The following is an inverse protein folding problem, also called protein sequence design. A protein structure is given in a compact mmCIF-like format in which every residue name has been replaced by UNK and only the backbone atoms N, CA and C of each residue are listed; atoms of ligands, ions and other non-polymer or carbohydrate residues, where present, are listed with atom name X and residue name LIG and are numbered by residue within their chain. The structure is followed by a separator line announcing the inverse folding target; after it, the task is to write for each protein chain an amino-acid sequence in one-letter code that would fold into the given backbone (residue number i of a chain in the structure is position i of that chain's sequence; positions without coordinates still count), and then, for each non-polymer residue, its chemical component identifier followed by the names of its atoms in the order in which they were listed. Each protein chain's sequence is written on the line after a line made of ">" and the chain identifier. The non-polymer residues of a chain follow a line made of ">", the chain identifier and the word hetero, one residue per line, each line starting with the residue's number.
data_IF_511348800950
#
_entry.id   IF_511348800950
#
_cell.length_a   1.000
_cell.length_b   1.000
_cell.length_c   1.000
_cell.angle_alpha   90.00
_cell.angle_beta   90.00
_cell.angle_gamma   90.00
#
_symmetry.space_group_name_H-M   'P 1'
#
loop_
_entity.id
_entity.type
_entity.pdbx_description
1 polymer ?
#
# COMPACT_ATOMS: atom_id res chain seq x y z
N UNK A 1 17.29 26.89 -14.30
CA UNK A 1 15.87 26.96 -12.65
C UNK A 1 16.16 25.81 -12.31
N UNK A 2 15.81 26.10 -10.64
CA UNK A 2 15.92 24.55 -10.23
C UNK A 2 13.91 24.10 -9.75
N UNK A 3 13.75 22.81 -10.34
CA UNK A 3 12.44 22.33 -10.28
C UNK A 3 12.21 21.62 -8.66
N UNK A 4 11.64 22.17 -7.78
CA UNK A 4 11.08 21.67 -7.04
C UNK A 4 10.19 20.12 -7.27
N UNK A 5 10.90 18.72 -6.94
CA UNK A 5 9.78 17.87 -7.45
C UNK A 5 9.59 17.06 -5.96
N UNK A 6 8.21 17.17 -5.93
CA UNK A 6 7.68 16.43 -4.51
C UNK A 6 6.90 15.20 -5.22
N UNK A 7 7.15 14.03 -3.93
CA UNK A 7 7.54 12.45 -3.83
C UNK A 7 6.99 12.15 -3.08
N UNK A 8 5.62 11.04 -2.58
CA UNK A 8 5.51 10.45 -1.70
C UNK A 8 6.31 9.48 -1.50
N UNK A 9 7.08 9.48 0.11
CA UNK A 9 7.95 8.17 0.43
C UNK A 9 7.19 7.22 1.84
N UNK A 10 7.14 5.60 2.14
CA UNK A 10 7.95 5.25 1.24
C UNK A 10 6.84 5.26 -0.42
N UNK A 11 7.70 4.51 -1.62
CA UNK A 11 6.55 4.70 -2.61
C UNK A 11 5.82 3.72 -2.90
N UNK A 12 6.15 2.26 -2.34
CA UNK A 12 5.14 1.45 -1.57
C UNK A 12 4.90 1.44 -0.41
N UNK A 13 4.13 1.32 0.06
CA UNK A 13 4.14 0.72 1.61
C UNK A 13 2.88 -0.24 1.86
N UNK A 14 3.68 -1.43 3.19
CA UNK A 14 2.59 -2.23 3.28
C UNK A 14 1.94 -1.97 4.82
N UNK A 15 0.71 -2.35 4.78
CA UNK A 15 -0.01 -2.38 6.00
C UNK A 15 0.02 -3.62 6.30
N UNK A 16 -1.21 -4.12 7.12
CA UNK A 16 -1.31 -5.27 7.51
C UNK A 16 -2.83 -5.19 8.26
N UNK A 17 -3.47 -6.65 7.90
CA UNK A 17 -4.93 -6.92 8.10
C UNK A 17 -4.61 -7.04 10.18
N UNK A 18 -5.73 -7.03 10.80
CA UNK A 18 -5.90 -7.56 12.07
C UNK A 18 -6.81 -7.06 12.68
N UNK A 19 -7.73 -7.84 13.64
CA UNK A 19 -9.11 -8.07 14.14
C UNK A 19 -8.86 -7.08 15.22
N UNK A 20 -8.06 -6.12 15.59
CA UNK A 20 -8.37 -5.34 16.59
C UNK A 20 -8.50 -4.19 16.17
N UNK A 21 -9.32 -3.27 16.78
CA UNK A 21 -9.82 -1.44 16.19
C UNK A 21 -8.19 -0.90 16.13
N UNK A 22 -7.46 -1.40 17.28
CA UNK A 22 -5.66 -0.76 17.50
C UNK A 22 -4.94 -1.11 16.11
N UNK A 23 -4.14 -0.04 16.35
CA UNK A 23 -2.57 -0.43 15.03
C UNK A 23 -1.44 0.36 15.70
N UNK A 24 0.03 -0.36 15.09
CA UNK A 24 0.63 0.13 15.09
C UNK A 24 1.36 0.81 14.23
N UNK A 25 2.21 1.16 13.41
CA UNK A 25 2.80 2.13 12.51
C UNK A 25 3.96 0.83 11.68
N UNK A 26 3.72 0.95 10.19
CA UNK A 26 4.68 -0.09 9.72
C UNK A 26 6.37 0.18 10.33
N UNK A 27 7.27 -1.01 9.82
CA UNK A 27 8.64 -0.59 9.84
C UNK A 27 8.82 0.32 9.20
N UNK A 28 10.06 1.36 9.21
CA UNK A 28 10.71 2.53 8.62
C UNK A 28 12.01 1.39 8.64
N UNK A 29 12.67 0.95 8.83
CA UNK A 29 13.91 -0.08 8.75
C UNK A 29 13.87 -1.26 8.83
N UNK A 30 14.87 -1.54 7.73
CA UNK A 30 14.72 -3.22 6.89
C UNK A 30 14.86 -4.07 8.30
N UNK A 31 13.94 -5.22 7.76
CA UNK A 31 14.47 -6.41 8.66
C UNK A 31 15.46 -6.79 8.81
N UNK A 32 16.12 -7.35 9.70
CA UNK A 32 17.46 -7.98 10.18
C UNK A 32 18.44 -6.42 9.87
N UNK A 33 17.86 -5.30 9.60
CA UNK A 33 19.73 -4.29 9.35
C UNK A 33 19.79 -4.16 11.10
N UNK A 34 21.09 -4.02 11.81
CA UNK A 34 21.60 -3.41 12.18
C UNK A 34 21.46 -1.93 12.66
N UNK A 35 20.24 -1.76 13.59
CA UNK A 35 20.48 -0.30 13.84
C UNK A 35 21.08 0.42 14.95
N UNK A 36 21.62 1.62 14.82
CA UNK A 36 22.88 2.03 15.63
C UNK A 36 21.52 2.50 16.86
N UNK A 37 21.25 1.59 17.78
CA UNK A 37 20.80 2.03 18.75
C UNK A 37 21.37 1.38 20.36
N UNK A 38 21.16 2.17 21.53
CA UNK A 38 21.82 1.50 22.86
C UNK A 38 20.59 1.01 23.75
N UNK A 39 20.79 -0.68 23.90
CA UNK A 39 21.19 -1.78 23.08
C UNK A 39 20.61 -1.92 21.70
N UNK A 40 21.82 -1.89 20.63
CA UNK A 40 21.50 -2.43 19.46
C UNK A 40 20.36 -3.51 19.02
N UNK A 41 19.50 -2.74 18.39
CA UNK A 41 17.94 -3.43 17.63
C UNK A 41 18.59 -4.11 15.59
N UNK A 42 17.92 -5.42 15.84
CA UNK A 42 17.71 -5.54 14.45
C UNK A 42 16.13 -4.44 14.04
N UNK A 43 16.64 -4.29 13.06
CA UNK A 43 15.49 -3.22 12.04
C UNK A 43 14.36 -4.31 11.76
N UNK A 44 13.24 -3.65 10.96
CA UNK A 44 11.83 -4.46 10.83
C UNK A 44 10.93 -3.84 12.23
N UNK A 45 11.25 -3.78 13.51
CA UNK A 45 10.38 -3.28 14.04
C UNK A 45 9.40 -2.34 14.10
N UNK A 46 7.82 -2.77 14.05
CA UNK A 46 7.09 -1.11 14.10
C UNK A 46 6.83 -0.15 14.75
N UNK A 47 6.17 0.50 14.37
CA UNK A 47 6.63 1.97 15.48
C UNK A 47 5.47 2.06 16.23
N UNK A 48 5.37 2.56 17.45
CA UNK A 48 4.44 3.14 18.44
C UNK A 48 3.31 4.11 17.72
N UNK A 49 2.11 4.21 17.46
CA UNK A 49 1.66 5.24 16.84
C UNK A 49 1.59 6.86 17.84
N UNK A 50 2.38 8.11 17.03
CA UNK A 50 2.23 9.04 17.72
C UNK A 50 3.43 9.52 18.26
N UNK A 51 4.62 8.20 17.59
CA UNK A 51 5.76 8.68 18.12
C UNK A 51 6.66 8.90 16.15
N UNK A 52 8.36 8.92 16.44
CA UNK A 52 8.53 9.27 15.08
C UNK A 52 8.92 8.13 14.53
N UNK A 53 9.65 6.98 15.59
CA UNK A 53 10.65 6.03 15.45
C UNK A 53 10.78 5.16 16.94
N UNK A 54 9.78 5.34 17.95
CA UNK A 54 10.26 4.49 18.83
C UNK A 54 9.62 2.91 18.68
N UNK A 55 9.95 2.26 18.77
CA UNK A 55 9.67 0.52 18.50
C UNK A 55 8.55 0.18 19.58
N UNK A 56 7.36 -1.00 18.38
CA UNK A 56 6.98 -1.04 19.56
C UNK A 56 7.14 -2.53 20.21
N UNK A 57 6.73 -3.47 21.11
CA UNK A 57 7.13 -4.59 22.25
C UNK A 57 6.38 -5.42 21.41
N UNK A 58 6.58 -6.74 22.20
CA UNK A 58 5.74 -7.73 21.72
C UNK A 58 4.38 -7.44 22.67
N UNK A 59 4.38 -6.72 23.66
CA UNK A 59 3.25 -6.48 24.44
C UNK A 59 2.63 -5.63 23.55
N UNK A 60 2.53 -4.83 22.52
CA UNK A 60 2.28 -3.94 22.09
C UNK A 60 1.76 -4.71 20.63
N UNK A 61 1.50 -6.16 20.36
CA UNK A 61 1.23 -6.44 19.10
C UNK A 61 -0.43 -6.92 19.27
N UNK A 62 -1.06 -6.83 20.03
CA UNK A 62 -2.21 -6.99 20.43
C UNK A 62 -3.12 -6.27 21.77
N UNK A 63 -4.12 -6.17 21.36
CA UNK A 63 -5.07 -5.46 22.51
C UNK A 63 -4.89 -5.98 23.52
N UNK A 64 -5.85 -4.90 24.73
CA UNK A 64 -6.37 -5.76 26.06
C UNK A 64 -7.07 -6.77 25.54
N UNK A 65 -8.19 -7.55 24.93
CA UNK A 65 -8.41 -8.50 24.18
C UNK A 65 -7.77 -9.88 23.49
N UNK A 66 -6.48 -9.30 23.49
CA UNK A 66 -5.50 -10.08 22.54
C UNK A 66 -6.06 -10.31 21.44
N UNK A 67 -6.82 -9.53 20.79
CA UNK A 67 -7.17 -9.18 19.30
C UNK A 67 -5.53 -8.87 18.35
N UNK A 68 -5.52 -9.60 17.64
CA UNK A 68 -4.00 -8.53 16.99
C UNK A 68 -4.21 -7.49 16.21
N UNK A 69 -3.41 -6.64 16.62
CA UNK A 69 -3.38 -5.06 15.83
C UNK A 69 -3.01 -5.18 14.34
N UNK A 70 -3.46 -3.86 13.84
CA UNK A 70 -3.60 -3.62 12.63
C UNK A 70 -1.64 -3.31 12.41
N UNK A 71 -1.77 -3.41 10.97
CA UNK A 71 -0.43 -2.61 10.90
C UNK A 71 -0.65 -1.42 10.07
N UNK A 72 -0.36 0.33 10.35
CA UNK A 72 -0.80 1.28 9.27
C UNK A 72 0.90 1.76 8.65
N UNK A 73 0.19 1.62 7.17
CA UNK A 73 0.93 2.33 6.23
C UNK A 73 1.57 4.02 6.74
N UNK A 74 2.46 4.50 6.59
CA UNK A 74 2.74 5.68 6.88
C UNK A 74 3.49 6.61 5.52
N UNK A 75 3.38 7.50 4.96
CA UNK A 75 3.45 8.19 4.32
C UNK A 75 3.64 9.33 4.47
N UNK A 76 5.02 10.13 3.94
CA UNK A 76 5.20 11.45 3.92
C UNK A 76 5.50 12.41 2.60
N UNK A 77 5.78 13.05 2.74
CA UNK A 77 5.75 14.00 1.04
C UNK A 77 7.00 14.92 1.40
N UNK A 78 8.43 14.12 0.36
CA UNK A 78 9.15 14.78 0.35
C UNK A 78 9.83 15.95 -1.17
N UNK A 79 10.38 16.96 -1.07
CA UNK A 79 10.80 17.73 -1.62
C UNK A 79 12.60 17.28 -2.44
N UNK A 80 12.52 17.44 -3.57
CA UNK A 80 13.65 17.41 -4.22
C UNK A 80 14.12 18.44 -4.85
N UNK A 81 15.03 19.29 -4.78
CA UNK A 81 15.88 20.66 -5.33
C UNK A 81 16.70 20.51 -6.80
N UNK A 82 15.89 19.21 -7.47
CA UNK A 82 16.10 18.73 -8.86
C UNK A 82 15.36 17.29 -9.38
N UNK A 83 15.85 17.34 -10.47
CA UNK A 83 15.77 15.59 -11.23
C UNK A 83 16.58 14.81 -10.36
N UNK A 84 16.33 13.35 -10.31
CA UNK A 84 17.45 12.30 -9.51
C UNK A 84 17.60 11.90 -10.78
N UNK A 85 18.92 11.86 -10.68
CA UNK A 85 19.52 10.80 -12.32
C UNK A 85 20.12 9.64 -11.60
N UNK A 86 21.03 9.72 -10.52
CA UNK A 86 21.43 8.53 -10.02
C UNK A 86 20.71 7.55 -8.99
N UNK A 87 21.04 6.15 -8.90
CA UNK A 87 20.51 5.69 -7.53
C UNK A 87 21.95 5.42 -6.48
N UNK A 88 21.56 5.29 -5.37
CA UNK A 88 20.94 6.38 -4.46
C UNK A 88 21.19 7.82 -4.92
N UNK A 89 20.07 8.62 -4.86
CA UNK A 89 20.36 9.91 -5.01
C UNK A 89 20.61 10.63 -4.26
N UNK A 90 19.56 10.05 -2.63
CA UNK A 90 19.67 11.20 -0.96
C UNK A 90 19.37 12.22 -1.82
N UNK A 91 19.39 13.45 -0.81
CA UNK A 91 18.65 14.78 -0.89
C UNK A 91 17.63 14.85 -0.92
N UNK A 92 16.56 14.27 -0.79
CA UNK A 92 15.13 14.43 -0.41
C UNK A 92 14.88 14.86 1.26
N UNK A 93 14.43 16.24 1.05
CA UNK A 93 13.98 16.56 2.55
C UNK A 93 12.48 16.51 3.00
N UNK A 94 12.08 15.84 3.95
CA UNK A 94 10.45 15.85 4.29
C UNK A 94 10.20 17.07 4.31
N UNK A 95 8.86 17.81 4.07
CA UNK A 95 8.53 18.67 3.87
C UNK A 95 6.84 18.85 4.05
N UNK A 96 6.26 19.74 4.68
CA UNK A 96 4.96 19.76 6.28
C UNK A 96 4.57 21.04 5.76
N UNK A 97 3.09 21.27 6.35
CA UNK A 97 2.49 22.19 6.03
C UNK A 97 3.85 23.34 6.57
N UNK A 98 3.62 24.64 5.97
CA UNK A 98 4.44 25.33 6.99
C UNK A 98 6.27 25.64 6.07
N UNK A 99 6.31 24.87 5.09
CA UNK A 99 7.67 24.30 4.93
C UNK A 99 7.67 25.10 3.41
N UNK A 100 8.85 26.15 3.36
CA UNK A 100 9.07 27.21 1.91
C UNK A 100 9.78 26.07 1.25
N UNK A 101 9.60 26.39 -0.40
CA UNK A 101 10.23 25.92 -1.31
C UNK A 101 10.57 26.45 -2.86
N UNK A 102 11.71 26.10 -3.12
CA UNK A 102 11.78 27.04 -4.71
C UNK A 102 10.92 26.45 -5.78
N UNK A 103 10.31 26.94 -6.32
CA UNK A 103 9.81 26.96 -7.49
C UNK A 103 10.30 27.44 -8.53
N UNK A 104 10.03 27.28 -10.21
CA UNK A 104 10.30 28.06 -11.10
C UNK A 104 9.74 29.68 -11.08
N UNK A 105 8.91 29.96 -10.10
CA UNK A 105 8.20 30.60 -10.41
C UNK A 105 8.95 32.08 -9.21
N UNK A 106 9.65 30.97 -8.23
CA UNK A 106 9.68 31.99 -7.03
C UNK A 106 9.77 31.18 -5.54
N UNK A 107 10.43 31.49 -4.38
CA UNK A 107 9.98 30.73 -3.30
C UNK A 107 8.56 30.46 -3.19
N UNK A 108 7.87 29.80 -2.46
CA UNK A 108 6.61 29.43 -2.09
C UNK A 108 6.97 28.25 -0.76
N UNK A 109 5.30 28.91 -0.38
CA UNK A 109 4.86 27.83 1.33
C UNK A 109 4.03 27.28 0.81
N UNK A 110 4.06 25.95 1.45
CA UNK A 110 3.07 25.05 1.74
C UNK A 110 2.06 25.40 3.02
N UNK A 111 1.16 25.98 2.08
CA UNK A 111 0.09 25.91 2.69
C UNK A 111 -1.20 24.78 2.97
N UNK A 112 -1.04 23.68 2.22
CA UNK A 112 -1.83 22.48 2.57
C UNK A 112 -1.51 21.39 2.13
N UNK A 113 -1.72 20.22 2.20
CA UNK A 113 -1.34 18.97 1.54
C UNK A 113 -2.52 18.21 1.68
N UNK A 114 -2.82 17.61 0.24
CA UNK A 114 -4.35 16.88 0.02
C UNK A 114 -3.74 15.80 -0.36
N UNK A 115 -4.23 14.70 1.21
CA UNK A 115 -3.48 13.35 0.23
C UNK A 115 -5.21 12.51 0.03
N UNK A 116 -4.86 11.78 -0.83
CA UNK A 116 -5.87 10.94 -1.45
C UNK A 116 -5.24 9.53 -1.59
N UNK A 117 -6.46 8.54 -1.52
CA UNK A 117 -6.07 7.10 -1.26
C UNK A 117 -6.80 5.96 -2.17
N UNK A 118 -7.13 5.43 -3.15
CA UNK A 118 -8.04 4.64 -3.71
C UNK A 118 -8.11 2.65 -3.82
N UNK A 119 -8.46 2.69 -2.51
CA UNK A 119 -8.41 0.96 -2.03
C UNK A 119 -9.21 0.51 -2.75
N UNK A 120 -9.15 -0.63 -3.67
CA UNK A 120 -9.59 -1.80 -4.11
C UNK A 120 -9.33 -3.43 -3.54
N UNK A 121 -9.94 -4.20 -3.77
CA UNK A 121 -9.80 -5.95 -3.98
C UNK A 121 -9.95 -5.97 -5.10
N UNK A 122 -9.96 -6.77 -6.20
CA UNK A 122 -9.97 -7.50 -7.20
C UNK A 122 -10.05 -9.08 -7.42
N UNK A 123 -9.74 -9.91 -6.26
CA UNK A 123 -9.35 -11.48 -6.04
C UNK A 123 -10.19 -12.06 -6.55
N UNK A 124 -11.59 -11.76 -6.49
CA UNK A 124 -12.48 -12.17 -7.20
C UNK A 124 -12.59 -12.09 -8.27
N UNK A 125 -12.60 -11.23 -9.35
CA UNK A 125 -12.24 -10.86 -10.55
C UNK A 125 -11.16 -10.63 -10.98
N UNK A 126 -10.26 -11.81 -11.04
CA UNK A 126 -8.79 -12.20 -11.43
C UNK A 126 -8.59 -13.52 -11.90
N UNK A 127 -7.57 -13.15 -12.54
CA UNK A 127 -7.19 -14.85 -12.76
C UNK A 127 -6.70 -16.05 -11.40
N UNK A 128 -6.57 -17.20 -12.20
CA UNK A 128 -5.82 -18.08 -11.10
C UNK A 128 -4.44 -17.67 -10.84
N UNK A 129 -3.85 -18.09 -9.59
CA UNK A 129 -2.38 -18.35 -9.81
C UNK A 129 -1.84 -20.23 -10.54
N UNK A 130 -2.91 -20.75 -10.03
CA UNK A 130 -2.90 -22.57 -10.32
C UNK A 130 -3.34 -22.43 -12.29
N UNK A 131 -2.86 -23.49 -12.53
CA UNK A 131 -3.04 -23.67 -14.14
C UNK A 131 -4.26 -24.64 -13.49
N UNK A 132 -4.81 -25.20 -14.87
CA UNK A 132 -5.39 -26.49 -15.12
C UNK A 132 -5.55 -27.84 -14.72
N UNK A 133 -4.30 -27.90 -14.48
CA UNK A 133 -3.86 -28.94 -13.63
C UNK A 133 -2.75 -28.88 -12.27
N UNK A 134 -3.55 -28.23 -11.99
CA UNK A 134 -2.93 -27.55 -10.85
C UNK A 134 -1.61 -26.95 -10.46
N UNK A 135 -0.90 -26.31 -11.36
CA UNK A 135 0.77 -26.10 -11.03
C UNK A 135 0.34 -24.68 -10.91
N UNK A 136 1.21 -23.91 -9.95
CA UNK A 136 1.80 -22.64 -9.53
C UNK A 136 2.70 -22.15 -10.56
N UNK A 137 2.26 -21.63 -11.88
CA UNK A 137 3.40 -21.17 -13.07
C UNK A 137 3.89 -20.01 -13.08
N UNK A 138 3.58 -19.12 -11.92
CA UNK A 138 3.62 -18.06 -11.89
C UNK A 138 3.56 -17.26 -12.88
N UNK A 139 4.45 -16.13 -13.25
CA UNK A 139 4.92 -15.30 -14.30
C UNK A 139 4.84 -15.78 -15.83
N UNK A 140 5.17 -17.14 -16.31
CA UNK A 140 5.07 -18.02 -17.35
C UNK A 140 3.58 -18.25 -17.96
N UNK A 141 2.58 -18.52 -17.05
CA UNK A 141 1.66 -18.00 -17.04
C UNK A 141 0.81 -17.17 -18.54
N UNK A 142 1.55 -16.12 -18.09
CA UNK A 142 1.25 -15.24 -18.62
C UNK A 142 2.43 -14.60 -20.21
N UNK A 143 3.29 -15.55 -20.16
CA UNK A 143 3.81 -15.55 -21.50
C UNK A 143 3.28 -15.95 -22.71
N UNK A 144 4.04 -15.27 -24.02
CA UNK A 144 3.13 -15.58 -25.29
C UNK A 144 1.84 -14.93 -25.90
N UNK A 145 0.84 -14.20 -24.72
CA UNK A 145 -0.18 -13.79 -25.03
C UNK A 145 -1.03 -14.64 -24.18
N UNK A 146 -0.52 -15.67 -23.54
CA UNK A 146 -1.48 -17.05 -22.84
C UNK A 146 -1.94 -15.90 -21.49
N UNK A 147 -3.04 -16.83 -21.02
CA UNK A 147 -3.12 -16.16 -19.27
C UNK A 147 -3.56 -17.26 -18.77
N UNK A 148 -3.52 -17.79 -17.42
CA UNK A 148 -4.25 -18.51 -16.56
C UNK A 148 -5.93 -18.74 -16.69
N UNK A 149 -6.01 -19.64 -16.18
CA UNK A 149 -8.10 -19.83 -16.11
C UNK A 149 -8.14 -18.93 -15.01
N UNK A 150 -9.72 -18.06 -15.11
CA UNK A 150 -10.15 -17.01 -14.45
C UNK A 150 -10.92 -17.83 -12.72
N UNK A 151 -11.07 -17.05 -11.80
CA UNK A 151 -11.60 -16.74 -11.11
C UNK A 151 -13.08 -16.97 -11.21
N UNK A 152 -14.24 -17.22 -10.24
CA UNK A 152 -15.42 -17.36 -10.21
C UNK A 152 -15.81 -17.33 -11.89
N UNK A 153 -15.52 -18.33 -12.28
CA UNK A 153 -15.65 -18.68 -13.90
C UNK A 153 -17.21 -18.86 -14.08
N UNK A 154 -17.95 -19.02 -12.79
CA UNK A 154 -19.87 -19.51 -13.34
C UNK A 154 -20.12 -17.93 -13.19
N UNK A 155 -19.77 -17.10 -13.08
CA UNK A 155 -19.84 -15.45 -13.74
C UNK A 155 -19.56 -15.12 -15.17
N UNK A 156 -19.64 -15.94 -15.62
CA UNK A 156 -18.97 -15.47 -17.24
C UNK A 156 -17.02 -15.21 -17.49
N UNK A 157 -16.80 -15.00 -18.44
CA UNK A 157 -15.45 -15.53 -19.18
C UNK A 157 -14.53 -14.18 -19.14
N UNK A 158 -15.51 -13.30 -19.46
CA UNK A 158 -14.54 -11.75 -19.36
C UNK A 158 -14.46 -10.97 -18.24
N UNK A 159 -13.22 -10.76 -18.03
CA UNK A 159 -12.70 -10.62 -16.76
C UNK A 159 -13.48 -9.11 -16.80
N UNK A 160 -13.76 -8.06 -17.86
CA UNK A 160 -14.22 -6.96 -18.25
C UNK A 160 -15.29 -6.55 -17.99
N UNK A 161 -16.52 -7.78 -17.86
CA UNK A 161 -17.89 -7.71 -18.08
C UNK A 161 -18.69 -6.72 -16.80
N UNK A 162 -19.14 -5.89 -17.23
CA UNK A 162 -20.09 -4.57 -16.11
C UNK A 162 -20.29 -5.48 -14.51
N UNK A 163 -21.25 -6.74 -15.17
CA UNK A 163 -21.59 -7.92 -13.78
C UNK A 163 -20.57 -8.52 -13.33
N UNK A 164 -19.21 -8.50 -13.71
CA UNK A 164 -18.66 -9.17 -12.72
C UNK A 164 -18.09 -8.01 -12.17
N UNK A 165 -17.19 -6.85 -12.71
CA UNK A 165 -16.72 -5.67 -12.19
C UNK A 165 -17.81 -4.86 -11.12
N UNK A 166 -19.04 -4.80 -10.94
CA UNK A 166 -20.10 -4.71 -10.06
C UNK A 166 -19.97 -5.23 -9.07
N UNK A 167 -20.13 -6.85 -9.62
CA UNK A 167 -20.22 -7.88 -7.96
C UNK A 167 -18.66 -8.34 -7.46
N UNK A 168 -17.95 -8.63 -8.21
CA UNK A 168 -16.94 -9.31 -7.94
C UNK A 168 -15.59 -8.31 -7.40
N UNK A 169 -15.47 -7.31 -7.58
CA UNK A 169 -14.79 -6.39 -7.32
C UNK A 169 -15.20 -5.36 -5.94
N UNK A 170 -14.50 -5.62 -5.43
CA UNK A 170 -14.86 -4.62 -3.91
C UNK A 170 -13.96 -3.40 -4.32
N UNK A 171 -14.44 -2.16 -4.06
CA UNK A 171 -14.07 -0.89 -4.52
C UNK A 171 -14.94 0.05 -3.39
N UNK A 172 -13.99 0.49 -2.62
CA UNK A 172 -14.37 1.66 -2.07
C UNK A 172 -14.50 3.10 -2.81
N UNK A 173 -14.07 2.84 -3.65
CA UNK A 173 -14.02 4.75 -4.35
C UNK A 173 -12.74 4.91 -3.60
N UNK A 174 -12.28 6.27 -4.03
CA UNK A 174 -11.14 7.30 -3.77
C UNK A 174 -11.99 8.34 -2.36
N UNK A 175 -10.78 8.47 -1.23
CA UNK A 175 -10.94 9.17 -0.40
C UNK A 175 -9.99 9.77 -0.10
N UNK A 176 -10.01 11.08 0.56
CA UNK A 176 -9.49 12.72 0.13
C UNK A 176 -9.53 13.48 1.73
N UNK A 177 -8.16 13.70 2.36
CA UNK A 177 -8.10 14.44 3.42
C UNK A 177 -7.08 15.15 3.47
N UNK A 178 -7.53 16.53 3.85
CA UNK A 178 -6.16 17.73 4.17
C UNK A 178 -5.47 16.89 5.49
N UNK A 179 -4.58 17.48 5.24
CA UNK A 179 -2.97 17.24 6.54
C UNK A 179 -3.21 18.72 7.86
N UNK A 180 -3.93 19.41 7.39
CA UNK A 180 -4.71 20.30 8.22
C UNK A 180 -5.79 20.39 8.90
N UNK A 181 -6.33 18.68 8.54
CA UNK A 181 -6.63 17.86 9.61
C UNK A 181 -6.74 17.64 11.08
N UNK A 182 -5.04 17.41 10.78
CA UNK A 182 -4.29 17.52 12.09
C UNK A 182 -4.47 16.28 13.26
N UNK A 183 -5.59 15.43 13.09
CA UNK A 183 -5.09 13.56 12.81
C UNK A 183 -6.83 13.79 13.99
N UNK A 184 -7.80 14.50 13.69
CA UNK A 184 -9.06 14.88 14.28
C UNK A 184 -10.10 14.13 13.11
N UNK A 185 -9.91 13.79 12.28
CA UNK A 185 -10.71 12.91 10.86
C UNK A 185 -10.01 11.59 10.65
N UNK A 186 -10.77 10.68 10.82
CA UNK A 186 -10.65 9.46 10.53
C UNK A 186 -11.75 9.11 9.23
N UNK A 187 -11.29 8.86 7.89
CA UNK A 187 -12.14 8.41 7.00
C UNK A 187 -11.93 7.18 6.32
N UNK A 188 -13.11 6.59 6.80
CA UNK A 188 -13.29 4.90 6.34
C UNK A 188 -13.39 5.14 4.94
N UNK A 189 -12.73 3.38 3.92
CA UNK A 189 -13.31 3.05 3.10
C UNK A 189 -14.35 2.30 2.93
N UNK A 190 -15.68 2.38 3.61
CA UNK A 190 -17.06 1.87 3.78
C UNK A 190 -17.67 2.54 2.72
N UNK A 191 -18.91 1.79 2.54
CA UNK A 191 -20.25 1.93 1.97
C UNK A 191 -21.00 3.55 2.30
N UNK A 192 -20.51 3.81 3.80
CA UNK A 192 -21.35 5.02 4.51
C UNK A 192 -20.71 6.19 4.06
N UNK A 193 -19.65 6.17 3.78
CA UNK A 193 -18.94 7.45 3.32
C UNK A 193 -18.62 8.08 2.12
N UNK A 194 -18.78 9.23 1.63
CA UNK A 194 -18.96 9.70 0.12
C UNK A 194 -17.35 9.85 -0.13
N UNK A 195 -17.19 8.67 -1.32
CA UNK A 195 -16.13 8.68 -2.11
C UNK A 195 -16.08 10.28 -2.69
N UNK A 196 -14.07 10.29 -2.28
CA UNK A 196 -14.16 12.32 -2.98
C UNK A 196 -12.78 12.07 -3.79
N UNK A 197 -12.63 13.22 -4.65
CA UNK A 197 -11.13 13.10 -5.26
C UNK A 197 -10.73 14.62 -5.09
N UNK A 198 -9.48 14.79 -6.01
CA UNK A 198 -8.57 15.82 -6.00
C UNK A 198 -9.53 16.67 -6.85
N UNK A 199 -9.60 18.19 -5.90
CA UNK A 199 -10.47 19.64 -7.19
C UNK A 199 -9.29 20.45 -7.30
N UNK A 200 -9.60 21.79 -7.29
CA UNK A 200 -8.80 23.30 -7.60
C UNK A 200 -7.68 23.56 -6.11
N UNK A 201 -7.02 24.47 -6.23
CA UNK A 201 -6.21 24.90 -4.86
C UNK A 201 -7.60 25.44 -3.96
N UNK A 202 -8.22 25.99 -4.69
CA UNK A 202 -9.64 26.87 -3.95
C UNK A 202 -10.41 25.72 -3.17
N UNK A 203 -10.96 24.86 -4.18
CA UNK A 203 -11.31 23.68 -3.66
C UNK A 203 -11.09 22.22 -3.75
N UNK A 204 -10.20 21.83 -2.88
CA UNK A 204 -9.17 20.50 -2.85
C UNK A 204 -10.02 19.36 -2.77
N UNK A 205 -11.11 19.41 -2.18
CA UNK A 205 -11.97 17.88 -2.63
C UNK A 205 -13.41 18.22 -2.54
N UNK A 206 -13.10 17.18 -3.91
CA UNK A 206 -14.36 17.40 -4.23
C UNK A 206 -15.49 15.91 -4.37
N UNK A 207 -16.45 15.56 -3.75
CA UNK A 207 -17.32 14.61 -3.61
C UNK A 207 -17.76 13.92 -5.02
N UNK A 208 -18.04 12.58 -4.62
CA UNK A 208 -18.10 11.89 -6.27
C UNK A 208 -19.12 10.88 -5.66
N UNK A 209 -20.41 11.66 -5.14
CA UNK A 209 -21.41 10.89 -4.72
C UNK A 209 -22.47 10.03 -5.64
N UNK A 210 -22.02 9.89 -6.83
CA UNK A 210 -22.21 8.55 -8.24
C UNK A 210 -21.43 7.65 -8.52
N UNK A 211 -19.97 7.71 -7.53
CA UNK A 211 -19.10 6.50 -7.71
C UNK A 211 -20.12 5.27 -7.12
N UNK A 212 -19.62 4.17 -7.69
CA UNK A 212 -20.22 2.95 -8.00
C UNK A 212 -19.45 1.92 -6.49
N UNK A 213 -19.54 2.53 -5.37
CA UNK A 213 -18.89 1.70 -4.82
C UNK A 213 -19.61 0.55 -4.26
N UNK A 214 -19.14 -0.56 -4.11
CA UNK A 214 -19.14 -2.23 -4.07
C UNK A 214 -18.82 -2.76 -3.15
N UNK A 215 -19.25 -3.61 -2.59
CA UNK A 215 -18.84 -4.41 -1.62
C UNK A 215 -19.78 -5.56 -1.61
N UNK A 216 -19.11 -6.69 -1.42
CA UNK A 216 -20.03 -8.14 -1.72
C UNK A 216 -21.35 -8.61 -0.70
N UNK A 217 -21.54 -7.87 0.29
CA UNK A 217 -22.59 -8.06 0.91
C UNK A 217 -23.85 -7.16 0.05
N UNK A 218 -23.62 -6.63 -0.57
CA UNK A 218 -24.68 -5.78 -1.68
C UNK A 218 -25.19 -6.85 -2.78
N UNK A 219 -24.82 -7.23 -2.99
CA UNK A 219 -24.80 -8.12 -3.95
C UNK A 219 -24.89 -9.75 -4.18
N UNK A 220 -24.55 -10.19 -2.68
CA UNK A 220 -24.95 -11.76 -2.15
C UNK A 220 -25.28 -12.08 -1.20
N UNK A 221 -25.73 -13.20 -0.59
CA UNK A 221 -26.13 -13.83 0.80
C UNK A 221 -25.03 -14.29 1.12
N UNK A 222 -24.38 -14.03 2.08
CA UNK A 222 -23.11 -14.45 2.39
C UNK A 222 -22.91 -14.93 3.91
N UNK A 223 -21.68 -16.02 4.19
CA UNK A 223 -21.51 -16.70 5.45
C UNK A 223 -20.34 -15.30 5.78
N UNK A 224 -20.12 -15.22 6.83
CA UNK A 224 -19.85 -13.85 7.61
C UNK A 224 -18.83 -14.02 9.13
N UNK A 225 -18.54 -15.28 8.78
CA UNK A 225 -18.27 -15.87 10.43
C UNK A 225 -17.65 -14.78 11.21
N UNK A 226 -16.72 -14.24 10.65
CA UNK A 226 -15.74 -13.22 11.30
C UNK A 226 -16.12 -11.75 11.23
N UNK A 227 -16.99 -11.53 10.83
CA UNK A 227 -17.92 -10.36 10.35
C UNK A 227 -18.07 -9.82 8.97
N UNK A 228 -18.70 -8.66 8.96
CA UNK A 228 -18.72 -8.36 7.17
C UNK A 228 -17.84 -7.96 7.03
N UNK A 229 -17.41 -7.78 5.63
CA UNK A 229 -16.61 -6.81 4.90
C UNK A 229 -17.26 -6.06 4.16
N UNK A 230 -17.26 -4.85 4.56
CA UNK A 230 -17.61 -3.71 5.17
C UNK A 230 -16.92 -2.78 4.85
N UNK A 231 -15.83 -2.65 4.72
CA UNK A 231 -14.57 -1.67 4.53
C UNK A 231 -13.68 -2.33 4.16
N UNK A 232 -12.47 -1.51 3.30
CA UNK A 232 -11.59 -1.66 3.08
C UNK A 232 -10.06 -1.17 3.99
N UNK A 233 -10.16 -0.37 5.28
CA UNK A 233 -9.96 -0.02 6.03
C UNK A 233 -10.33 1.40 6.36
N UNK A 234 -9.16 2.43 7.00
CA UNK A 234 -9.21 3.96 7.18
C UNK A 234 -7.75 4.61 6.80
N UNK A 235 -8.31 5.97 6.74
CA UNK A 235 -6.95 6.20 6.59
C UNK A 235 -7.55 7.99 7.87
N UNK A 236 -6.01 8.55 8.46
CA UNK A 236 -5.94 9.71 9.12
C UNK A 236 -4.76 10.39 8.92
N UNK A 237 -4.49 11.60 9.60
CA UNK A 237 -3.27 12.30 9.76
C UNK A 237 -2.59 11.63 10.91
N UNK A 238 -1.69 11.78 10.89
CA UNK A 238 -0.79 11.28 12.31
C UNK A 238 -0.60 12.58 13.08
N UNK A 239 -1.33 12.34 14.03
CA UNK A 239 -1.17 13.99 14.76
C UNK A 239 0.26 14.65 14.60
N UNK A 240 0.01 15.81 14.90
CA UNK A 240 1.27 17.21 14.65
C UNK A 240 2.36 16.52 13.95
N UNK A 241 2.26 15.73 12.71
CA UNK A 241 3.08 15.79 11.77
C UNK A 241 2.75 15.87 10.49
N UNK A 242 1.20 16.06 9.88
CA UNK A 242 0.97 16.02 8.62
C UNK A 242 1.06 14.84 7.56
N UNK A 243 1.51 13.73 7.96
CA UNK A 243 2.00 13.03 7.82
C UNK A 243 0.68 12.05 7.22
N UNK A 244 0.60 11.30 6.46
CA UNK A 244 -0.78 10.38 6.31
C UNK A 244 -0.29 9.17 6.81
N UNK A 245 -1.53 8.31 7.28
CA UNK A 245 -1.64 7.00 7.93
C UNK A 245 -2.93 6.61 6.94
N UNK A 246 -2.45 5.05 6.15
CA UNK A 246 -3.59 4.44 6.09
C UNK A 246 -2.89 2.87 6.67
N UNK A 247 -4.50 2.44 7.48
CA UNK A 247 -4.68 1.27 7.83
C UNK A 247 -5.54 0.86 6.75
N UNK A 248 -5.11 -1.40 7.17
CA UNK A 248 -5.65 -1.91 6.16
C UNK A 248 -7.79 -2.86 6.86
N UNK A 249 -7.82 -3.52 6.41
CA UNK A 249 -9.16 -4.41 6.59
C UNK A 249 -8.56 -5.09 8.01
N UNK A 250 -9.68 -5.66 8.76
CA UNK A 250 -10.24 -5.97 9.62
C UNK A 250 -9.77 -8.22 9.56
N UNK A 251 -9.10 -8.06 8.48
CA UNK A 251 -8.46 -9.86 7.99
C UNK A 251 -10.51 -10.42 8.08
N UNK A 252 -10.98 -10.50 7.77
CA UNK A 252 -12.80 -10.46 7.42
C UNK A 252 -12.80 -11.37 6.69
N UNK A 253 -12.76 -12.69 6.33
CA UNK A 253 -13.01 -13.55 4.92
C UNK A 253 -14.92 -13.83 4.76
N UNK A 254 -15.45 -13.73 3.27
CA UNK A 254 -16.96 -14.04 3.22
C UNK A 254 -17.08 -15.01 2.06
N UNK A 255 -17.76 -15.95 2.32
CA UNK A 255 -17.96 -16.80 1.20
C UNK A 255 -19.68 -16.53 0.81
N UNK A 256 -19.60 -16.67 -0.48
CA UNK A 256 -21.15 -16.54 -1.22
C UNK A 256 -21.99 -17.76 -0.55
N UNK A 257 -23.36 -17.83 0.13
CA UNK A 257 -24.02 -18.83 0.49
C UNK A 257 -24.74 -19.51 -0.32
N UNK A 258 -24.64 -21.04 -0.68
CA UNK A 258 -25.13 -22.14 -1.37
C UNK A 258 -26.07 -22.53 -0.92
N UNK A 259 -26.69 -22.62 -2.28
CA UNK A 259 -28.63 -22.83 -2.26
C UNK A 259 -28.84 -23.62 -0.92
N UNK A 260 -28.29 -24.10 -0.26
CA UNK A 260 -28.16 -25.92 0.69
C UNK A 260 -27.78 -24.82 2.16
N UNK A 261 -27.21 -23.79 2.21
CA UNK A 261 -26.98 -22.76 3.27
C UNK A 261 -25.75 -23.29 3.79
N UNK A 262 -24.94 -23.56 3.02
CA UNK A 262 -23.30 -24.07 3.36
C UNK A 262 -22.56 -22.81 2.86
N UNK A 263 -21.26 -22.79 3.06
CA UNK A 263 -20.29 -22.13 2.56
C UNK A 263 -19.64 -23.15 1.38
N UNK A 264 -19.51 -22.20 0.64
CA UNK A 264 -18.65 -22.75 -0.54
C UNK A 264 -17.35 -23.64 -0.36
N UNK A 265 -16.71 -24.35 -0.90
CA UNK A 265 -15.46 -25.30 -0.56
C UNK A 265 -14.31 -24.36 0.03
N UNK A 266 -13.32 -24.84 0.22
CA UNK A 266 -11.97 -24.49 0.70
C UNK A 266 -11.00 -25.40 0.67
N UNK A 267 -11.21 -25.89 -0.62
CA UNK A 267 -10.18 -27.22 -1.13
C UNK A 267 -8.98 -26.93 -1.76
N UNK A 268 -8.65 -25.53 -1.66
CA UNK A 268 -7.37 -25.07 -2.37
C UNK A 268 -7.01 -24.02 -1.59
N UNK A 269 -4.99 -24.22 -1.46
CA UNK A 269 -4.38 -23.06 -1.06
C UNK A 269 -5.17 -22.06 -1.24
N UNK A 270 -5.07 -21.11 -2.92
CA UNK A 270 -4.75 -20.17 -3.24
C UNK A 270 -6.18 -19.77 -3.80
N UNK A 271 -6.80 -20.65 -4.61
CA UNK A 271 -7.88 -20.33 -5.57
C UNK A 271 -9.00 -20.80 -5.26
N UNK A 272 -10.02 -19.99 -4.19
CA UNK A 272 -11.62 -20.52 -4.24
C UNK A 272 -12.03 -19.60 -4.58
N UNK A 273 -13.31 -20.63 -5.29
CA UNK A 273 -14.07 -19.77 -6.06
C UNK A 273 -15.22 -19.24 -5.00
N UNK A 274 -15.67 -18.19 -5.01
CA UNK A 274 -17.42 -17.70 -4.18
C UNK A 274 -16.58 -16.98 -3.15
N UNK A 275 -15.46 -16.84 -2.73
CA UNK A 275 -14.63 -16.21 -1.74
C UNK A 275 -14.29 -14.85 -2.06
N UNK A 276 -14.09 -13.93 -0.62
CA UNK A 276 -13.85 -12.34 -0.90
C UNK A 276 -12.94 -12.51 0.94
N UNK A 277 -11.99 -11.54 0.57
CA UNK A 277 -11.16 -10.91 1.67
C UNK A 277 -11.28 -9.75 2.10
N UNK A 278 -10.98 -9.16 2.87
CA UNK A 278 -10.67 -7.53 3.02
C UNK A 278 -8.76 -7.19 3.07
N UNK A 279 -8.56 -7.58 2.31
CA UNK A 279 -7.13 -7.34 1.90
C UNK A 279 -7.42 -6.20 0.81
N UNK A 280 -6.68 -5.40 0.69
CA UNK A 280 -6.77 -4.32 -0.63
C UNK A 280 -5.26 -4.20 -1.06
N UNK A 281 -5.78 -3.27 -2.39
CA UNK A 281 -3.79 -1.96 -2.82
C UNK A 281 -4.77 -0.78 -3.18
N UNK A 282 -3.85 -0.08 -3.63
CA UNK A 282 -4.48 0.91 -4.72
C UNK A 282 -3.43 2.59 -4.69
N UNK A 283 -3.78 3.43 -5.53
CA UNK A 283 -3.01 4.14 -5.30
C UNK A 283 -2.78 5.67 -4.59
N UNK A 284 -1.69 5.84 -3.74
CA UNK A 284 -1.59 7.33 -2.79
C UNK A 284 -0.99 7.99 -3.70
N UNK A 285 -2.13 9.24 -3.60
CA UNK A 285 -1.47 10.78 -4.22
C UNK A 285 -1.42 11.84 -3.14
N UNK A 286 -0.94 13.12 -3.78
CA UNK A 286 -0.80 14.12 -2.34
C UNK A 286 -1.29 15.35 -3.63
N UNK A 287 -1.71 16.67 -3.41
CA UNK A 287 -2.06 17.44 -4.00
C UNK A 287 -1.02 18.49 -3.17
N UNK A 288 -0.23 19.48 -3.19
CA UNK A 288 0.50 20.05 -2.68
C UNK A 288 -0.08 21.82 -2.83
N UNK A 289 -0.99 22.34 -2.01
CA UNK A 289 -1.47 23.37 -2.09
C UNK A 289 -0.30 24.74 -1.62
N UNK A 290 0.05 25.88 -2.24
CA UNK A 290 0.65 26.84 -2.32
C UNK A 290 -0.03 28.11 -1.51
N UNK A 291 0.86 29.08 -0.55
CA UNK A 291 0.24 29.98 -0.17
C UNK A 291 -0.81 30.95 -1.15
N UNK A 292 0.47 31.01 -2.37
CA UNK A 292 -0.45 32.46 -3.48
C UNK A 292 -1.48 31.64 -4.17
N UNK A 293 -1.99 30.16 -3.82
CA UNK A 293 -2.87 29.67 -4.62
C UNK A 293 -2.73 28.37 -5.51
N UNK A 294 -1.98 28.48 -5.97
CA UNK A 294 -1.38 27.81 -7.20
C UNK A 294 -1.40 26.21 -6.13
N UNK A 295 -0.87 24.67 -6.91
CA UNK A 295 -0.79 23.40 -6.65
C UNK A 295 0.27 23.19 -7.36
N UNK A 296 0.99 21.70 -6.91
CA UNK A 296 1.50 21.14 -7.98
C UNK A 296 0.69 19.81 -6.90
N UNK A 297 0.73 18.52 -8.10
CA UNK A 297 0.73 17.07 -7.77
C UNK A 297 2.23 16.96 -6.98
N UNK A 298 2.26 15.74 -6.61
CA UNK A 298 3.62 14.60 -5.98
C UNK A 298 3.41 13.25 -6.96
N UNK A 299 4.59 13.10 -7.01
CA UNK A 299 5.14 11.89 -7.84
C UNK A 299 4.42 10.52 -6.88
N UNK A 300 3.11 10.03 -7.35
CA UNK A 300 2.25 8.93 -6.35
C UNK A 300 3.05 7.97 -5.86
N UNK A 301 2.49 7.31 -4.69
CA UNK A 301 3.00 6.15 -4.15
C UNK A 301 1.86 4.83 -4.18
N UNK A 302 1.97 3.73 -3.76
CA UNK A 302 1.57 2.83 -3.97
C UNK A 302 0.80 2.01 -2.00
N UNK A 303 -0.42 1.97 -1.34
CA UNK A 303 -0.29 1.27 -1.06
C UNK A 303 -0.59 -0.78 -0.91
N UNK A 304 -0.30 -1.09 0.46
CA UNK A 304 -0.33 -2.58 -0.09
C UNK A 304 -0.93 -2.94 1.37
N UNK A 305 -2.36 -3.39 1.30
CA UNK A 305 -2.36 -4.03 3.07
C UNK A 305 -2.35 -5.72 2.31
N UNK A 306 -2.15 -6.71 3.79
CA UNK A 306 -1.61 -8.07 3.09
C UNK A 306 -2.14 -8.85 4.34
N UNK A 307 -1.56 -9.88 4.54
CA UNK A 307 -1.79 -10.90 5.86
C UNK A 307 -0.81 -10.04 7.49
N UNK A 308 -0.96 -10.60 8.40
CA UNK A 308 -0.27 -10.14 9.45
C UNK A 308 1.35 -10.47 9.15
N UNK A 309 2.38 -9.57 9.83
CA UNK A 309 3.42 -9.72 10.17
C UNK A 309 3.66 -10.58 10.95
N UNK A 310 3.87 -11.90 11.70
CA UNK A 310 3.68 -12.80 12.65
C UNK A 310 5.39 -12.28 13.41
N UNK A 311 6.29 -12.19 12.13
CA UNK A 311 7.45 -11.97 12.87
C UNK A 311 8.21 -11.24 12.28
N UNK A 312 8.27 -9.61 12.25
CA UNK A 312 8.33 -8.88 11.54
C UNK A 312 10.11 -8.42 11.31
N UNK A 313 10.65 -8.86 12.25
CA UNK A 313 11.94 -8.87 12.38
C UNK A 313 12.69 -9.72 11.78
N UNK A 314 12.09 -10.61 11.08
CA UNK A 314 12.59 -11.92 10.56
C UNK A 314 12.83 -11.59 9.09
N UNK A 315 14.05 -11.46 8.18
CA UNK A 315 14.23 -11.03 7.20
C UNK A 315 13.64 -12.57 6.28
N UNK A 316 13.40 -12.19 5.33
CA UNK A 316 13.33 -13.14 4.39
C UNK A 316 14.62 -13.06 3.47
N UNK A 317 15.27 -13.99 3.30
CA UNK A 317 16.55 -14.57 2.59
C UNK A 317 17.13 -13.22 1.24
N UNK A 318 15.42 -13.53 0.73
CA UNK A 318 15.08 -12.94 -0.50
C UNK A 318 13.91 -12.17 -0.45
N UNK A 319 14.11 -10.77 -0.32
CA UNK A 319 12.86 -9.65 0.08
C UNK A 319 12.11 -9.38 -1.59
N UNK A 320 11.10 -9.08 -1.29
CA UNK A 320 10.42 -8.11 -2.88
C UNK A 320 11.27 -6.95 -3.06
N UNK A 321 12.12 -6.57 -2.34
CA UNK A 321 13.12 -5.12 -2.72
C UNK A 321 14.32 -5.77 -3.03
N UNK A 322 14.68 -6.95 -2.91
CA UNK A 322 15.56 -7.41 -3.73
C UNK A 322 15.45 -8.05 -5.00
N UNK A 323 13.71 -8.33 -5.04
CA UNK A 323 13.49 -8.32 -6.64
C UNK A 323 13.38 -7.51 -7.16
N UNK A 324 12.75 -6.40 -6.60
CA UNK A 324 12.42 -5.13 -7.66
C UNK A 324 14.07 -4.41 -7.57
N UNK A 325 15.03 -4.52 -6.83
CA UNK A 325 16.49 -3.84 -7.18
C UNK A 325 16.77 -5.13 -8.19
N UNK A 326 16.70 -6.03 -8.37
CA UNK A 326 17.36 -6.76 -9.93
C UNK A 326 16.58 -6.41 -10.34
N UNK A 327 15.50 -6.52 -11.11
CA UNK A 327 14.79 -5.50 -12.18
C UNK A 327 15.44 -4.67 -12.25
N UNK A 328 15.21 -3.74 -11.30
CA UNK A 328 15.73 -2.40 -12.00
C UNK A 328 17.60 -2.37 -12.39
N UNK A 329 17.95 -2.81 -11.50
CA UNK A 329 19.19 -3.40 -12.32
C UNK A 329 19.45 -4.13 -13.59
N UNK A 330 18.61 -5.07 -13.76
CA UNK A 330 18.76 -5.84 -14.97
C UNK A 330 17.87 -5.19 -16.18
N UNK A 331 16.99 -4.83 -15.94
CA UNK A 331 15.95 -4.30 -16.83
C UNK A 331 15.99 -2.52 -17.23
N UNK A 332 16.40 -1.97 -16.13
CA UNK A 332 16.01 -0.47 -16.38
C UNK A 332 17.19 0.49 -16.07
N UNK A 333 18.78 -0.43 -16.47
CA UNK A 333 19.75 0.31 -16.46
C UNK A 333 20.46 1.06 -14.83
N UNK A 334 20.01 0.50 -14.01
CA UNK A 334 19.54 1.12 -12.57
C UNK A 334 21.50 1.37 -11.82
N UNK A 335 22.52 0.33 -12.14
CA UNK A 335 23.93 0.24 -11.89
C UNK A 335 24.46 -0.08 -13.27
N UNK A 336 25.07 0.28 -14.32
CA UNK A 336 25.19 0.17 -15.58
C UNK A 336 26.91 -0.78 -15.19
N UNK A 337 27.17 -0.16 -14.36
CA UNK A 337 28.80 -1.08 -13.57
C UNK A 337 28.63 -2.03 -13.26
N UNK A 338 27.54 -2.84 -12.87
CA UNK A 338 27.09 -3.82 -11.66
C UNK A 338 26.25 -4.66 -13.16
N UNK A 339 26.06 -4.45 -13.70
CA UNK A 339 25.42 -5.10 -15.25
C UNK A 339 24.70 -4.23 -16.63
N UNK A 340 25.50 -4.42 -17.96
CA UNK A 340 25.53 -3.82 -18.86
C UNK A 340 25.41 -5.43 -20.17
N UNK A 341 25.02 -4.53 -21.07
CA UNK A 341 24.38 -5.71 -22.27
C UNK A 341 24.60 -6.97 -22.05
N UNK A 342 23.44 -7.34 -21.11
CA UNK A 342 22.89 -8.68 -20.50
C UNK A 342 24.05 -9.04 -20.07
N UNK A 343 24.97 -8.95 -19.20
CA UNK A 343 25.70 -9.64 -18.48
C UNK A 343 26.12 -8.75 -16.93
N UNK A 344 26.49 -9.94 -16.12
CA UNK A 344 27.01 -9.02 -14.76
C UNK A 344 28.96 -8.70 -15.25
N UNK A 345 28.86 -7.80 -14.17
CA UNK A 345 30.43 -7.27 -14.40
C UNK A 345 31.32 -8.29 -13.15
N UNK A 346 31.77 -9.14 -14.10
CA UNK A 346 32.69 -9.87 -12.88
C UNK A 346 33.76 -9.01 -11.63
N UNK A 347 34.23 -7.71 -12.17
CA UNK A 347 34.79 -6.83 -11.63
C UNK A 347 34.52 -5.74 -10.69
N UNK A 348 32.96 -6.23 -10.42
CA UNK A 348 32.32 -5.06 -9.80
C UNK A 348 32.49 -5.31 -8.22
N UNK A 349 32.61 -4.00 -7.57
CA UNK A 349 33.42 -3.96 -5.89
C UNK A 349 32.21 -4.30 -5.29
N UNK A 350 31.94 -5.41 -4.69
CA UNK A 350 30.96 -5.44 -3.88
C UNK A 350 31.35 -5.26 -2.23
N UNK A 351 30.42 -4.66 -1.86
CA UNK A 351 30.92 -4.42 -0.47
C UNK A 351 30.09 -5.09 0.56
N UNK A 352 31.02 -6.19 1.50
CA UNK A 352 30.64 -6.96 2.15
C UNK A 352 29.48 -7.12 3.11
N UNK A 353 29.50 -5.58 3.95
CA UNK A 353 28.16 -4.99 4.85
C UNK A 353 27.41 -4.90 4.10
N UNK A 354 26.99 -4.46 3.11
CA UNK A 354 26.15 -3.90 1.63
C UNK A 354 25.39 -5.15 1.12
N UNK A 355 26.52 -6.03 0.45
CA UNK A 355 25.80 -7.23 -0.78
C UNK A 355 25.71 -8.22 -0.46
N UNK A 356 26.69 -8.40 1.09
CA UNK A 356 26.70 -10.13 1.28
C UNK A 356 25.92 -10.30 2.49
N UNK A 357 26.23 -9.51 4.21
CA UNK A 357 26.25 -9.59 5.14
C UNK A 357 24.44 -9.66 5.17
N UNK A 358 23.41 -9.03 4.59
CA UNK A 358 22.27 -9.07 4.81
C UNK A 358 21.39 -10.83 4.33
N UNK A 359 22.45 -11.19 3.97
CA UNK A 359 21.86 -12.93 3.24
C UNK A 359 21.86 -14.14 4.62
N UNK A 360 22.77 -13.43 5.44
CA UNK A 360 23.59 -14.14 6.81
C UNK A 360 22.17 -13.69 7.78
#
# INVERSE_FOLDING_TARGET
>A
MIQTIFRIHPTINIARVGTSEEFYIAPETAAGEIIPSDPPLYGGLPIRPGTDDTPITAEDLRDTQGRVKRQAARFRLFAYDGPQTRYPEGGGREVTIGATVDTPQGSKTIRDIIWMVHLANKKANNYRITSENGQEEGIVAYENGRTPPIRNAAFGSDLGAPDRLSRLVIDAGPRALPASSGGDVTIHFNDKTIPATFGTARNPIVPLSTYPVSFPFMHFRLIEQHGRIDTLGEMTIERHSGRLLVVGGYGRAAGILGPDGKPPPLDDAVDNDFWFDDTSDGPVRALVIFDDGSSVEAVGAWFVCTDPGYAPQVRNVVSTWDDIYSTWVEKLDLIPDLFSNGQYNPDFPAAFDRDVQPIF
#
